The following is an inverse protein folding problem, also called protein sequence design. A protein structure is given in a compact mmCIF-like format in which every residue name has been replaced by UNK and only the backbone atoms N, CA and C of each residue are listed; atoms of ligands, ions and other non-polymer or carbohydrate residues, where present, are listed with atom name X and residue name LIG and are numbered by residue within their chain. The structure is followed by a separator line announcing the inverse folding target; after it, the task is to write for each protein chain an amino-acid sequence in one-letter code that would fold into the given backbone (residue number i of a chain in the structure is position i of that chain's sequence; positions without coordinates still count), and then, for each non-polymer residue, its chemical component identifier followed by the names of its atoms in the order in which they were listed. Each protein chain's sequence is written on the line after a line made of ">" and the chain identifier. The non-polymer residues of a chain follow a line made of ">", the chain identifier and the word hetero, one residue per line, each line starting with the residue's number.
data_IF_260248006472
#
_entry.id   IF_260248006472
#
_cell.length_a   1.000
_cell.length_b   1.000
_cell.length_c   1.000
_cell.angle_alpha   90.00
_cell.angle_beta   90.00
_cell.angle_gamma   90.00
#
_symmetry.space_group_name_H-M   'P 1'
#
loop_
_entity.id
_entity.type
_entity.pdbx_description
1 polymer ?
#
# COMPACT_ATOMS: atom_id res chain seq x y z
N UNK A 1 19.86 3.96 -2.24
CA UNK A 1 19.21 5.06 -1.69
C UNK A 1 17.57 4.17 -1.97
N UNK A 2 16.77 5.00 -0.94
CA UNK A 2 15.77 4.39 -0.99
C UNK A 2 14.64 5.73 -1.66
N UNK A 3 13.90 5.29 -2.29
CA UNK A 3 12.78 6.72 -3.06
C UNK A 3 11.29 6.13 -2.27
N UNK A 4 10.69 7.43 -1.67
CA UNK A 4 9.42 6.99 -1.36
C UNK A 4 8.36 7.92 -1.72
N UNK A 5 7.13 7.64 -1.95
CA UNK A 5 6.34 8.01 -1.99
C UNK A 5 4.91 7.94 -1.26
N UNK A 6 4.20 9.04 -0.67
CA UNK A 6 3.05 9.12 -0.28
C UNK A 6 1.85 9.20 -0.95
N UNK A 7 0.70 9.14 -0.60
CA UNK A 7 -0.74 8.99 -0.71
C UNK A 7 -1.62 9.41 0.32
N UNK A 8 -2.91 10.56 0.07
CA UNK A 8 -3.97 10.43 0.74
C UNK A 8 -4.96 9.95 -0.12
N UNK A 9 -6.27 9.04 0.16
CA UNK A 9 -7.02 8.05 -0.19
C UNK A 9 -8.36 8.50 0.43
N UNK A 10 -8.79 9.52 0.05
CA UNK A 10 -10.27 9.94 0.93
C UNK A 10 -11.23 8.85 0.82
N UNK A 11 -12.28 8.98 1.75
CA UNK A 11 -12.49 7.44 2.13
C UNK A 11 -12.80 7.39 3.85
N UNK A 12 -14.52 7.53 4.19
CA UNK A 12 -14.39 7.10 5.13
C UNK A 12 -14.85 5.67 6.11
N UNK A 13 -13.95 4.69 5.08
CA UNK A 13 -14.06 3.59 5.46
C UNK A 13 -12.51 2.64 5.60
N UNK A 14 -11.09 3.83 5.42
CA UNK A 14 -9.96 3.89 5.51
C UNK A 14 -9.85 2.04 6.18
N UNK A 15 -9.96 2.26 7.83
CA UNK A 15 -9.59 1.34 8.94
C UNK A 15 -9.86 -0.07 8.28
N UNK A 16 -11.32 0.15 7.79
CA UNK A 16 -11.64 -1.04 6.90
C UNK A 16 -10.81 -2.03 5.54
N UNK A 17 -10.81 -1.30 5.01
CA UNK A 17 -9.91 -1.06 3.59
C UNK A 17 -8.28 -1.88 4.37
N UNK A 18 -7.96 -0.85 4.88
CA UNK A 18 -7.05 -1.30 4.99
C UNK A 18 -6.67 -2.95 6.17
N UNK A 19 -7.72 -2.85 6.81
CA UNK A 19 -8.02 -4.80 7.66
C UNK A 19 -8.00 -5.29 6.59
N UNK A 20 -8.68 -5.13 5.32
CA UNK A 20 -9.52 -6.14 4.50
C UNK A 20 -7.82 -6.25 3.22
N UNK A 21 -7.01 -5.13 2.94
CA UNK A 21 -5.85 -5.49 2.43
C UNK A 21 -4.50 -6.52 3.16
N UNK A 22 -4.67 -6.41 4.89
CA UNK A 22 -3.46 -6.37 4.85
C UNK A 22 -3.72 -8.11 5.36
N UNK A 23 -5.04 -8.60 5.80
CA UNK A 23 -5.31 -9.91 5.57
C UNK A 23 -5.30 -10.61 4.24
N UNK A 24 -5.62 -9.78 3.32
CA UNK A 24 -5.19 -10.44 2.04
C UNK A 24 -3.71 -11.25 2.25
N UNK A 25 -3.11 -9.70 2.46
CA UNK A 25 -1.53 -10.04 2.02
C UNK A 25 -0.83 -11.37 2.91
N UNK A 26 -1.20 -11.06 4.28
CA UNK A 26 -0.21 -11.58 4.97
C UNK A 26 -0.28 -13.32 5.26
N UNK A 27 -1.05 -13.33 4.16
CA UNK A 27 -1.15 -15.30 3.30
C UNK A 27 -0.07 -15.43 2.64
N UNK A 28 0.95 -14.06 2.04
CA UNK A 28 2.32 -14.38 1.44
C UNK A 28 3.47 -13.31 1.49
N UNK A 29 2.77 -12.17 2.18
CA UNK A 29 3.66 -11.37 2.73
C UNK A 29 3.93 -11.19 4.35
N UNK A 30 4.85 -10.52 4.42
CA UNK A 30 4.97 -10.24 6.15
C UNK A 30 4.00 -8.89 6.18
N UNK A 31 2.82 -9.04 6.84
CA UNK A 31 2.56 -8.51 7.08
C UNK A 31 1.70 -8.30 9.06
N UNK A 32 1.89 -6.69 9.50
CA UNK A 32 1.89 -6.49 10.47
C UNK A 32 0.19 -5.68 10.72
N UNK A 33 -0.45 -5.57 11.25
CA UNK A 33 -1.63 -4.45 11.20
C UNK A 33 -2.51 -4.41 12.39
N UNK A 34 -3.10 -3.21 12.73
CA UNK A 34 -4.28 -3.24 13.93
C UNK A 34 -5.27 -2.07 12.58
N UNK A 35 -6.33 -1.86 13.34
CA UNK A 35 -7.78 -1.24 12.77
C UNK A 35 -7.24 -0.04 12.48
N UNK A 36 -6.15 0.94 12.66
CA UNK A 36 -5.49 2.18 12.84
C UNK A 36 -4.39 2.00 11.66
N UNK A 37 -3.18 1.24 11.65
CA UNK A 37 -2.16 1.33 11.03
C UNK A 37 -2.10 -0.35 10.10
N UNK A 38 -1.17 -0.48 9.62
CA UNK A 38 -0.73 -1.49 8.46
C UNK A 38 0.72 -1.28 8.11
N UNK A 39 1.69 -2.15 7.98
CA UNK A 39 2.66 -2.38 7.71
C UNK A 39 3.00 -3.42 6.58
N UNK A 40 3.76 -3.36 5.38
CA UNK A 40 3.37 -4.39 4.63
C UNK A 40 5.10 -4.43 3.38
N UNK A 41 5.71 -6.04 4.21
CA UNK A 41 7.11 -5.73 3.51
C UNK A 41 7.08 -6.43 2.54
N UNK A 42 7.34 -5.98 1.08
CA UNK A 42 7.45 -7.07 -0.19
C UNK A 42 8.55 -7.59 -0.31
N UNK A 43 8.99 -8.45 -0.40
CA UNK A 43 10.29 -9.00 -0.56
C UNK A 43 11.03 -8.62 -1.87
N UNK A 44 12.40 -8.69 -1.90
CA UNK A 44 13.07 -7.99 -3.31
C UNK A 44 12.93 -9.17 -4.49
N UNK A 45 12.56 -9.94 -4.22
CA UNK A 45 12.51 -11.34 -5.07
C UNK A 45 10.55 -11.68 -5.00
N UNK A 46 9.86 -10.85 -4.93
CA UNK A 46 8.20 -11.15 -4.43
C UNK A 46 7.89 -11.02 -5.79
N UNK A 47 7.24 -12.42 -6.68
CA UNK A 47 6.64 -12.95 -7.68
C UNK A 47 7.76 -13.17 -8.38
N UNK A 48 8.81 -13.78 -8.44
CA UNK A 48 10.07 -13.78 -9.40
C UNK A 48 11.00 -12.21 -10.14
N UNK A 49 10.41 -11.17 -8.87
CA UNK A 49 11.31 -9.78 -9.60
C UNK A 49 12.41 -10.10 -8.80
N UNK A 50 13.48 -9.12 -9.37
CA UNK A 50 14.90 -8.93 -8.47
C UNK A 50 15.51 -7.59 -8.66
N UNK A 51 14.36 -7.18 -7.18
CA UNK A 51 14.69 -5.86 -7.13
C UNK A 51 15.70 -5.33 -6.01
N UNK A 52 16.58 -4.26 -6.06
CA UNK A 52 17.57 -4.01 -5.50
C UNK A 52 17.30 -3.92 -4.07
N UNK A 53 16.60 -4.19 -3.01
CA UNK A 53 16.00 -4.10 -1.90
C UNK A 53 14.63 -4.35 -1.54
N UNK A 54 14.07 -4.48 -0.58
CA UNK A 54 12.92 -4.71 -0.10
C UNK A 54 12.14 -3.58 -0.18
N UNK A 55 10.46 -3.79 -0.49
CA UNK A 55 9.43 -2.52 -0.36
C UNK A 55 8.84 -2.82 0.84
N UNK A 56 9.01 -1.46 1.35
CA UNK A 56 7.94 -1.39 2.57
C UNK A 56 6.73 -0.47 2.07
N UNK A 57 5.46 -0.70 2.41
CA UNK A 57 4.17 -0.20 2.52
C UNK A 57 3.55 0.19 3.94
N UNK A 58 3.41 1.18 4.06
CA UNK A 58 2.72 1.67 5.15
C UNK A 58 1.47 2.27 4.98
N UNK A 59 0.06 1.82 5.82
CA UNK A 59 -0.93 2.24 5.93
C UNK A 59 -1.65 3.29 6.79
N UNK A 60 -1.79 4.13 7.18
CA UNK A 60 -2.55 4.87 8.07
C UNK A 60 -3.80 5.51 8.13
N UNK A 61 -5.07 4.96 9.05
CA UNK A 61 -6.06 4.91 8.73
C UNK A 61 -6.68 5.79 9.37
N UNK A 62 -7.22 7.42 9.05
CA UNK A 62 -8.02 8.27 9.29
C UNK A 62 -9.02 7.95 9.31
N UNK A 63 -9.89 9.26 9.79
CA UNK A 63 -11.55 8.93 9.69
C UNK A 63 -12.25 9.51 8.13
N UNK A 64 -11.10 10.10 7.73
CA UNK A 64 -11.81 10.65 5.85
C UNK A 64 -11.02 10.36 5.20
N UNK A 65 -9.81 9.57 5.72
CA UNK A 65 -8.49 9.12 4.56
C UNK A 65 -7.97 8.28 4.85
N UNK A 66 -7.73 7.20 3.93
CA UNK A 66 -6.35 6.13 3.87
C UNK A 66 -4.97 7.04 3.66
N UNK A 67 -4.41 7.32 4.78
CA UNK A 67 -2.64 7.46 4.32
C UNK A 67 -2.14 6.29 3.66
N UNK A 68 -1.17 6.84 2.61
CA UNK A 68 -0.37 5.71 1.99
C UNK A 68 0.75 5.99 2.16
N UNK A 69 2.22 5.26 2.59
CA UNK A 69 3.00 5.03 1.67
C UNK A 69 4.02 4.32 1.10
N UNK A 70 4.94 4.20 0.28
CA UNK A 70 5.45 3.36 -0.18
C UNK A 70 7.08 3.78 0.06
N UNK A 71 7.64 2.70 0.83
CA UNK A 71 9.35 3.26 0.36
C UNK A 71 10.24 1.78 -0.50
N UNK A 72 10.64 2.26 -1.52
CA UNK A 72 10.64 1.60 -2.64
C UNK A 72 12.68 1.39 -2.50
N UNK A 73 13.19 0.45 -3.28
CA UNK A 73 14.67 -0.09 -3.35
C UNK A 73 15.11 0.97 -4.98
N UNK A 74 13.84 1.18 -5.67
CA UNK A 74 14.54 1.86 -7.16
C UNK A 74 12.57 2.81 -7.45
N UNK A 75 13.14 3.15 -8.72
CA UNK A 75 11.72 3.85 -9.20
C UNK A 75 11.04 3.05 -9.58
N UNK A 76 11.19 2.05 -10.57
CA UNK A 76 10.83 1.15 -11.43
C UNK A 76 9.39 -0.17 -10.27
N UNK A 77 10.51 -0.11 -8.71
CA UNK A 77 9.79 -1.00 -7.87
C UNK A 77 8.81 -0.04 -7.23
N UNK A 78 8.53 1.26 -6.92
CA UNK A 78 8.08 2.20 -6.43
C UNK A 78 6.65 2.14 -7.32
N UNK A 79 6.53 2.67 -9.01
CA UNK A 79 5.75 2.63 -9.42
C UNK A 79 4.66 1.26 -9.83
N UNK A 80 5.47 0.13 -9.29
CA UNK A 80 4.93 -1.18 -9.59
C UNK A 80 4.01 -0.88 -8.44
N UNK A 81 4.89 -0.71 -7.07
CA UNK A 81 3.89 -0.41 -5.43
C UNK A 81 2.67 0.12 -5.75
N UNK A 82 2.67 1.20 -6.39
CA UNK A 82 1.86 2.21 -6.56
C UNK A 82 0.09 1.50 -7.25
N UNK A 83 1.14 1.08 -8.04
CA UNK A 83 0.03 0.32 -9.09
C UNK A 83 -0.69 -1.09 -8.47
N UNK A 84 0.32 -1.89 -7.19
CA UNK A 84 -0.28 -2.52 -6.58
C UNK A 84 -1.06 -2.46 -5.78
N UNK A 85 -0.50 -1.17 -4.66
CA UNK A 85 -1.82 -0.74 -3.83
C UNK A 85 -3.36 -0.15 -4.22
N UNK A 86 -2.99 0.87 -5.51
CA UNK A 86 -4.19 0.62 -5.98
C UNK A 86 -5.84 0.07 -6.47
N UNK A 87 -4.71 -0.96 -7.33
CA UNK A 87 -6.08 -2.04 -7.69
C UNK A 87 -6.54 -2.94 -7.01
N UNK A 88 -5.75 -2.93 -5.27
CA UNK A 88 -6.55 -4.06 -4.67
C UNK A 88 -7.00 -2.90 -3.51
N UNK A 89 -6.60 -1.79 -3.60
CA UNK A 89 -7.99 -1.02 -2.34
C UNK A 89 -9.28 -0.68 -3.32
N UNK A 90 -8.69 -0.45 -4.61
CA UNK A 90 -10.11 -0.62 -5.55
C UNK A 90 -11.25 -1.64 -5.43
N UNK A 91 -10.19 -3.05 -5.47
CA UNK A 91 -10.96 -4.30 -5.34
C UNK A 91 -11.70 -4.31 -3.98
N UNK A 92 -11.53 -4.31 -3.00
CA UNK A 92 -12.07 -3.65 -1.71
C UNK A 92 -12.79 -2.84 -1.72
N UNK A 93 -12.64 -1.72 -2.12
CA UNK A 93 -13.41 -0.45 -2.06
C UNK A 93 -14.63 -0.47 -3.09
N UNK A 94 -14.95 -1.62 -4.06
CA UNK A 94 -15.41 -1.75 -4.94
C UNK A 94 -17.21 -0.90 -5.38
N UNK A 95 -17.98 -0.07 -4.06
CA UNK A 95 -18.53 0.34 -4.24
C UNK A 95 -17.87 2.14 -4.00
N UNK A 96 -17.14 2.52 -4.12
CA UNK A 96 -16.43 3.86 -3.89
C UNK A 96 -14.90 3.66 -5.41
N UNK A 97 -15.02 2.73 -5.41
CA UNK A 97 -13.49 2.77 -6.59
C UNK A 97 -14.35 3.40 -7.77
N UNK A 98 -13.67 4.51 -8.97
CA UNK A 98 -11.63 4.20 -8.27
C UNK A 98 -12.08 5.37 -7.31
N UNK A 99 -10.81 5.06 -6.81
CA UNK A 99 -10.47 5.80 -5.20
C UNK A 99 -9.34 6.34 -5.68
N UNK A 100 -9.04 8.29 -5.42
CA UNK A 100 -8.31 9.01 -5.76
C UNK A 100 -6.70 8.66 -4.79
N UNK A 101 -5.91 8.44 -5.67
CA UNK A 101 -4.31 8.38 -5.15
C UNK A 101 -3.64 9.31 -5.46
N UNK A 102 -3.50 10.63 -5.12
CA UNK A 102 -2.65 11.54 -5.21
C UNK A 102 -1.34 11.40 -4.91
N UNK A 103 -0.65 10.39 -5.54
CA UNK A 103 0.74 10.20 -5.27
C UNK A 103 1.71 11.45 -5.33
N UNK A 104 2.56 12.08 -4.16
CA UNK A 104 3.42 13.06 -3.80
C UNK A 104 5.32 11.71 -3.94
N UNK A 105 6.35 12.86 -4.30
CA UNK A 105 7.40 12.68 -3.78
C UNK A 105 7.73 12.57 -2.61
N UNK A 106 8.37 11.77 -1.45
CA UNK A 106 8.57 12.37 -0.14
C UNK A 106 10.24 12.25 -0.08
#
# INVERSE_FOLDING_TARGET
>A
MTISATARVPTAHASKYLQQLCKHWQHNLAVEFTPEHGTVTFPRDARGADWPGDGLATLDAGADALAVRIDASSEAQLEGLKGVLARHLDRFAFREAPLTFDWQAV
#
